data_IF_643620378489
#
_entry.id   IF_643620378489
#
_cell.length_a   1.000
_cell.length_b   1.000
_cell.length_c   1.000
_cell.angle_alpha   90.00
_cell.angle_beta   90.00
_cell.angle_gamma   90.00
#
_symmetry.space_group_name_H-M   'P 1'
#
loop_
_entity.id
_entity.type
_entity.pdbx_description
1 polymer ?
#
# COMPACT_ATOMS: atom_id res chain seq x y z
N UNK A 1 -10.60 37.38 -7.57
CA UNK A 1 -10.26 36.69 -6.37
C UNK A 1 -10.00 37.02 -4.94
N UNK A 2 -10.80 37.09 -4.06
CA UNK A 2 -10.03 37.28 -2.81
C UNK A 2 -10.66 36.14 -1.61
N UNK A 3 -9.07 35.51 -1.19
CA UNK A 3 -8.88 34.80 -0.09
C UNK A 3 -9.37 35.16 1.20
N UNK A 4 -10.10 34.66 2.26
CA UNK A 4 -10.66 35.29 3.83
C UNK A 4 -10.14 34.07 4.60
N UNK A 5 -9.20 33.35 3.98
CA UNK A 5 -8.81 32.35 5.31
C UNK A 5 -7.83 31.63 4.48
N UNK A 6 -6.62 30.97 5.08
CA UNK A 6 -5.64 29.87 5.05
C UNK A 6 -5.80 29.06 5.67
N UNK A 7 -5.37 27.65 5.43
CA UNK A 7 -5.05 26.81 6.07
C UNK A 7 -4.37 25.18 5.92
N UNK A 8 -3.79 24.55 6.82
CA UNK A 8 -3.09 23.52 6.11
C UNK A 8 -4.14 22.02 5.43
N UNK A 9 -4.08 21.73 4.12
CA UNK A 9 -4.56 20.41 4.10
C UNK A 9 -3.19 19.72 3.25
N UNK A 10 -3.92 18.70 3.57
CA UNK A 10 -3.04 17.40 3.08
C UNK A 10 -3.72 16.21 1.99
N UNK A 11 -3.22 16.31 0.77
CA UNK A 11 -3.46 15.01 -0.38
C UNK A 11 -2.99 14.29 -0.25
N UNK A 12 -3.50 13.31 -0.91
CA UNK A 12 -2.75 11.68 -0.37
C UNK A 12 -2.94 10.91 -1.72
N UNK A 13 -2.29 10.17 -2.21
CA UNK A 13 -3.09 9.24 -3.11
C UNK A 13 -2.16 7.57 -2.58
N UNK A 14 -2.99 6.89 -2.35
CA UNK A 14 -2.92 5.52 -1.83
C UNK A 14 -2.47 4.82 -3.02
N UNK A 15 -2.55 4.97 -4.56
CA UNK A 15 -1.85 4.22 -5.49
C UNK A 15 -0.59 4.53 -5.32
N UNK A 16 -0.06 6.26 -5.31
CA UNK A 16 1.35 6.48 -5.53
C UNK A 16 2.23 5.77 -3.63
N UNK A 17 1.74 5.66 -2.76
CA UNK A 17 2.15 4.80 -1.70
C UNK A 17 2.89 3.36 -1.93
N UNK A 18 1.89 2.65 -2.68
CA UNK A 18 2.75 1.26 -2.80
C UNK A 18 3.77 1.09 -3.97
N UNK A 19 3.86 2.65 -4.81
CA UNK A 19 5.18 2.86 -6.04
C UNK A 19 6.17 3.15 -5.06
N UNK A 20 6.18 3.65 -3.86
CA UNK A 20 7.47 3.55 -2.69
C UNK A 20 8.50 2.48 -2.86
N UNK A 21 8.23 1.30 -2.56
CA UNK A 21 8.40 -0.01 -2.60
C UNK A 21 8.20 -0.72 -3.78
N UNK A 22 9.45 -0.99 -4.68
CA UNK A 22 8.99 -1.74 -5.79
C UNK A 22 9.34 -3.29 -5.25
N UNK A 23 10.04 -3.42 -4.35
CA UNK A 23 10.30 -5.11 -3.82
C UNK A 23 8.93 -5.46 -2.82
N UNK A 24 8.24 -4.81 -2.32
CA UNK A 24 6.87 -5.13 -1.74
C UNK A 24 5.84 -4.01 -1.56
N UNK A 25 5.34 -4.00 -2.90
CA UNK A 25 4.14 -2.83 -3.13
C UNK A 25 2.75 -3.35 -1.83
N UNK A 26 2.69 -4.09 -1.60
CA UNK A 26 1.78 -4.72 -0.47
C UNK A 26 2.07 -3.85 0.64
N UNK A 27 3.35 -4.11 1.48
CA UNK A 27 4.08 -3.47 2.45
C UNK A 27 4.28 -1.75 2.40
N UNK A 28 4.36 -1.62 1.87
CA UNK A 28 4.43 0.38 1.80
C UNK A 28 3.22 0.70 1.59
N UNK A 29 1.81 0.20 1.08
CA UNK A 29 0.64 0.51 1.20
C UNK A 29 -0.05 -0.08 2.70
N UNK A 30 0.43 -0.96 3.17
CA UNK A 30 -0.12 -0.91 4.23
C UNK A 30 0.41 -0.20 5.49
N UNK A 31 1.48 -0.10 4.97
CA UNK A 31 2.39 1.14 6.32
C UNK A 31 2.47 2.41 6.26
N UNK A 32 1.40 2.52 5.23
CA UNK A 32 1.35 4.18 4.66
C UNK A 32 0.98 4.75 5.93
N UNK A 33 1.58 5.74 5.83
CA UNK A 33 0.68 6.95 7.15
C UNK A 33 -0.53 7.15 7.15
N UNK A 34 -1.04 7.18 5.82
CA UNK A 34 -2.54 7.34 5.14
C UNK A 34 -3.26 6.35 5.00
N UNK A 35 -4.88 5.73 5.76
CA UNK A 35 -5.06 4.87 6.05
C UNK A 35 -5.52 4.08 4.77
N UNK A 36 -4.44 3.36 3.82
CA UNK A 36 -4.63 2.87 2.56
C UNK A 36 -4.55 1.35 2.70
N UNK A 37 -5.45 0.63 1.86
CA UNK A 37 -5.46 -0.91 2.06
C UNK A 37 -5.20 -1.37 0.81
N UNK A 38 -4.54 -2.69 0.94
CA UNK A 38 -4.44 -3.32 -0.17
C UNK A 38 -5.28 -4.54 -0.56
N UNK A 39 -5.63 -4.82 -2.16
CA UNK A 39 -6.07 -5.66 -2.69
C UNK A 39 -4.93 -6.51 -3.55
N UNK A 40 -4.98 -7.74 -2.98
CA UNK A 40 -3.80 -8.57 -3.05
C UNK A 40 -3.96 -9.41 -4.99
N UNK A 41 -5.21 -9.56 -5.18
CA UNK A 41 -5.97 -9.77 -6.10
C UNK A 41 -5.83 -9.15 -7.41
N UNK A 42 -5.87 -8.25 -7.19
CA UNK A 42 -6.06 -7.25 -8.11
C UNK A 42 -4.36 -6.05 -7.99
N UNK A 43 -4.02 -6.50 -7.23
CA UNK A 43 -2.29 -5.57 -6.56
C UNK A 43 -3.12 -4.35 -6.74
N UNK A 44 -3.86 -3.76 -6.33
CA UNK A 44 -4.08 -2.74 -5.73
C UNK A 44 -3.83 -2.12 -4.58
N UNK A 45 -3.24 -0.72 -4.46
CA UNK A 45 -3.42 0.28 -2.93
C UNK A 45 -4.79 0.69 -3.44
N UNK A 46 -5.24 1.04 -1.96
CA UNK A 46 -6.81 1.73 -2.22
C UNK A 46 -7.22 2.43 -0.93
N UNK A 47 -7.49 3.63 -0.80
CA UNK A 47 -8.65 3.81 0.35
C UNK A 47 -9.65 3.36 1.21
N UNK A 48 -9.96 2.54 -0.18
CA UNK A 48 -11.71 1.79 0.09
C UNK A 48 -11.26 0.92 1.22
N UNK A 49 -12.15 0.60 1.90
CA UNK A 49 -12.38 -1.05 2.94
C UNK A 49 -12.69 -2.14 2.11
N UNK A 50 -13.26 -1.91 1.00
CA UNK A 50 -13.24 -3.37 0.25
C UNK A 50 -13.01 -2.92 -1.16
N UNK A 51 -12.38 -4.46 -1.58
CA UNK A 51 -11.88 -4.55 -2.89
C UNK A 51 -12.90 -5.01 -3.73
N UNK A 52 -12.35 -5.18 -5.65
CA UNK A 52 -13.03 -6.18 -6.46
C UNK A 52 -13.48 -7.54 -6.05
N UNK A 53 -12.53 -8.43 -5.78
CA UNK A 53 -12.20 -9.49 -5.45
C UNK A 53 -12.38 -10.28 -4.16
N UNK A 54 -12.90 -9.32 -3.49
CA UNK A 54 -13.21 -9.67 -1.70
C UNK A 54 -12.11 -10.52 -1.06
N UNK A 55 -11.27 -10.14 -1.24
CA UNK A 55 -9.77 -10.11 -0.34
C UNK A 55 -8.87 -9.01 -0.10
N UNK A 56 -9.11 -8.35 1.13
CA UNK A 56 -8.52 -6.78 1.57
C UNK A 56 -7.84 -7.36 2.82
N UNK A 57 -6.23 -6.70 2.62
CA UNK A 57 -5.26 -6.43 3.13
C UNK A 57 -5.45 -4.66 4.11
N UNK A 58 -5.95 -5.05 5.46
CA UNK A 58 -5.96 -3.41 5.82
C UNK A 58 -4.51 -2.86 6.41
N UNK A 59 -5.06 -1.51 6.17
CA UNK A 59 -3.56 -0.93 7.09
C UNK A 59 -3.19 -1.28 8.05
N UNK A 60 -1.86 -1.23 8.57
CA UNK A 60 -1.50 -1.64 10.03
C UNK A 60 -1.97 -0.57 11.01
N UNK A 61 -3.01 0.27 11.17
CA UNK A 61 -3.40 0.74 12.06
C UNK A 61 -4.84 0.61 12.44
N UNK A 62 -5.32 -0.62 11.54
CA UNK A 62 -6.68 -1.17 11.71
C UNK A 62 -6.68 -2.59 12.22
N UNK A 63 -5.71 -3.01 13.35
CA UNK A 63 -6.23 -4.26 13.37
C UNK A 63 -4.99 -5.77 12.84
N UNK A 64 -5.29 -5.88 11.75
CA UNK A 64 -4.41 -6.85 11.38
C UNK A 64 -3.46 -5.98 9.76
N UNK A 65 -2.77 -5.84 10.75
CA UNK A 65 -1.76 -5.03 10.33
C UNK A 65 -0.75 -6.13 9.41
N UNK A 66 0.98 -5.85 8.72
CA UNK A 66 1.71 -5.89 7.83
C UNK A 66 2.26 -7.41 7.66
N UNK A 67 1.74 -8.27 9.06
CA UNK A 67 1.60 -9.93 8.49
C UNK A 67 1.00 -10.56 7.28
N UNK A 68 0.27 -9.75 7.15
CA UNK A 68 -0.87 -10.60 6.15
C UNK A 68 -0.11 -9.96 4.57
N UNK A 69 0.88 -9.52 4.75
CA UNK A 69 1.15 -9.70 3.08
C UNK A 69 2.35 -9.93 2.55
N UNK A 70 2.22 -10.65 1.64
CA UNK A 70 3.08 -12.17 0.96
C UNK A 70 4.95 -10.93 0.89
N UNK A 71 5.46 -12.00 1.96
CA UNK A 71 7.10 -11.77 2.37
C UNK A 71 7.98 -12.69 1.44
N UNK A 72 8.75 -12.21 0.53
CA UNK A 72 9.91 -12.95 -0.13
C UNK A 72 10.70 -13.49 0.98
N UNK A 73 10.65 -14.30 1.89
CA UNK A 73 12.04 -14.54 2.52
C UNK A 73 13.44 -15.45 2.20
N UNK A 74 13.33 -15.96 0.98
CA UNK A 74 14.75 -16.69 0.84
C UNK A 74 13.95 -17.13 -0.90
N UNK A 75 14.85 -16.81 -1.89
CA UNK A 75 14.85 -17.48 -3.27
C UNK A 75 15.49 -18.97 -3.17
N UNK A 76 14.89 -19.85 -3.47
CA UNK A 76 15.00 -21.29 -3.17
C UNK A 76 16.08 -21.06 -4.70
N UNK A 77 16.43 -20.57 -5.66
CA UNK A 77 17.47 -20.60 -6.44
C UNK A 77 18.34 -19.29 -6.31
N UNK A 78 19.65 -19.53 -6.77
CA UNK A 78 20.36 -18.72 -6.81
C UNK A 78 19.72 -17.06 -7.94
N UNK A 79 20.48 -16.07 -7.65
CA UNK A 79 20.14 -14.93 -8.04
C UNK A 79 20.33 -15.04 -9.93
N UNK A 80 19.56 -15.21 -10.93
CA UNK A 80 20.31 -14.69 -11.81
C UNK A 80 20.24 -13.34 -12.15
N UNK A 81 21.65 -13.30 -12.12
CA UNK A 81 21.84 -11.90 -12.49
C UNK A 81 21.98 -11.99 -13.92
N UNK A 82 21.42 -11.18 -14.46
CA UNK A 82 21.53 -10.50 -15.90
C UNK A 82 23.08 -10.29 -15.86
N UNK A 83 24.35 -10.64 -16.81
CA UNK A 83 25.48 -9.87 -16.88
C UNK A 83 24.86 -9.14 -18.35
#
# INVERSE_FOLDING_TARGET
HVTITTGNMTFYDCRAASQLNQSSQCLACVSSVWRCNWCPLDELCTHKHSCPNQHIILNQRDISGPTSCPMVFSLRSSAFVPM
#
